data_IF_829554291596
#
_entry.id   IF_829554291596
#
_cell.length_a   1.000
_cell.length_b   1.000
_cell.length_c   1.000
_cell.angle_alpha   90.00
_cell.angle_beta   90.00
_cell.angle_gamma   90.00
#
_symmetry.space_group_name_H-M   'P 1'
#
loop_
_entity.id
_entity.type
_entity.pdbx_description
1 polymer ?
#
# COMPACT_ATOMS: atom_id res chain seq x y z
N UNK A 1 17.69 -1.29 2.51
CA UNK A 1 16.89 -1.95 1.04
C UNK A 1 16.89 -3.37 0.64
N UNK A 2 15.65 -4.07 0.86
CA UNK A 2 15.30 -5.56 0.86
C UNK A 2 14.69 -6.10 -0.78
N UNK A 3 15.79 -6.34 -2.06
CA UNK A 3 14.65 -6.62 -3.12
C UNK A 3 13.82 -8.24 -2.98
N UNK A 4 12.69 -7.80 -3.80
CA UNK A 4 11.93 -9.30 -3.68
C UNK A 4 11.27 -9.43 -4.86
N UNK A 5 11.14 -9.81 -5.70
CA UNK A 5 10.13 -10.23 -6.86
C UNK A 5 8.98 -10.33 -6.72
N UNK A 6 7.78 -10.19 -7.18
CA UNK A 6 6.46 -10.83 -6.75
C UNK A 6 5.91 -10.59 -8.07
N UNK A 7 4.76 -11.69 -8.41
CA UNK A 7 3.92 -12.09 -9.57
C UNK A 7 2.59 -11.84 -8.85
N UNK A 8 1.91 -11.30 -10.09
CA UNK A 8 -0.37 -10.89 -9.39
C UNK A 8 -0.54 -11.18 -8.90
N UNK A 9 -0.95 -11.60 -7.94
CA UNK A 9 -1.73 -12.73 -6.99
C UNK A 9 -1.00 -13.06 -5.49
N UNK A 10 0.74 -12.93 -5.63
CA UNK A 10 1.50 -12.94 -4.50
C UNK A 10 1.50 -11.79 -3.35
N UNK A 11 2.14 -12.38 -2.17
CA UNK A 11 1.56 -11.18 -1.10
C UNK A 11 3.36 -11.31 -0.40
N UNK A 12 3.64 -9.91 -0.02
CA UNK A 12 4.69 -9.35 0.84
C UNK A 12 4.13 -9.41 2.31
N UNK A 13 4.45 -9.90 3.00
CA UNK A 13 4.39 -9.65 4.72
C UNK A 13 5.58 -8.76 4.91
N UNK A 14 5.22 -8.45 5.90
CA UNK A 14 5.93 -6.99 6.97
C UNK A 14 5.75 -7.30 8.11
N UNK A 15 6.79 -7.53 8.89
CA UNK A 15 6.68 -8.04 10.44
C UNK A 15 5.40 -8.77 10.49
N UNK A 16 4.67 -9.13 11.62
CA UNK A 16 3.48 -9.96 11.36
C UNK A 16 2.23 -9.22 11.23
N UNK A 17 1.93 -8.10 10.82
CA UNK A 17 0.25 -7.42 10.94
C UNK A 17 0.56 -6.98 9.62
N UNK A 18 1.54 -6.68 8.80
CA UNK A 18 1.24 -5.93 7.59
C UNK A 18 1.28 -6.71 6.33
N UNK A 19 0.60 -6.72 5.39
CA UNK A 19 0.53 -7.35 4.36
C UNK A 19 0.23 -6.66 2.89
N UNK A 20 1.18 -6.81 1.81
CA UNK A 20 0.99 -6.02 1.11
C UNK A 20 0.95 -6.95 -0.36
N UNK A 21 0.14 -7.04 -1.01
CA UNK A 21 -0.53 -7.84 -2.41
C UNK A 21 -0.79 -7.33 -3.35
N UNK A 22 -0.03 -8.12 -4.38
CA UNK A 22 0.45 -7.48 -5.79
C UNK A 22 -1.14 -8.03 -6.31
N UNK A 23 -2.04 -7.35 -7.00
CA UNK A 23 -3.27 -7.18 -7.39
C UNK A 23 -2.84 -7.15 -8.79
N UNK A 24 -3.73 -8.00 -9.69
CA UNK A 24 -4.03 -8.22 -11.14
C UNK A 24 -4.24 -6.78 -11.57
N UNK A 25 -3.48 -6.08 -12.78
CA UNK A 25 -3.88 -5.02 -13.18
C UNK A 25 -4.91 -4.62 -13.54
N UNK A 26 -6.04 -3.64 -13.54
CA UNK A 26 -6.94 -3.29 -14.45
C UNK A 26 -6.98 -2.12 -15.48
N UNK A 27 -5.97 -1.36 -15.53
CA UNK A 27 -5.76 -0.33 -16.15
C UNK A 27 -4.51 -0.40 -16.68
N UNK A 28 -4.07 0.18 -17.84
CA UNK A 28 -2.63 0.50 -18.63
C UNK A 28 -1.99 1.20 -18.07
N UNK A 29 -0.96 1.30 -17.30
CA UNK A 29 0.62 2.22 -17.01
C UNK A 29 0.80 2.17 -15.50
N UNK A 30 -0.37 1.33 -14.98
CA UNK A 30 0.60 1.30 -13.00
C UNK A 30 0.45 -0.28 -12.63
N UNK A 31 0.83 -0.20 -11.30
CA UNK A 31 0.77 -1.59 -10.30
C UNK A 31 0.01 -1.40 -9.33
N UNK A 32 -1.32 -2.52 -9.21
CA UNK A 32 -2.28 -2.15 -8.05
C UNK A 32 -1.61 -2.96 -6.83
N UNK A 33 -1.69 -2.67 -5.56
CA UNK A 33 -1.10 -2.86 -4.25
C UNK A 33 -2.43 -2.37 -3.24
N UNK A 34 -2.76 -4.34 -3.01
CA UNK A 34 -3.12 -4.12 -2.00
C UNK A 34 -2.89 -4.13 -0.36
N UNK A 35 -3.35 -3.29 0.54
CA UNK A 35 -2.04 -3.31 1.91
C UNK A 35 -3.24 -3.42 3.08
N UNK A 36 -3.39 -4.96 4.19
CA UNK A 36 -3.66 -4.99 4.36
C UNK A 36 -3.07 -5.08 5.86
N UNK A 37 -3.41 -3.61 6.58
CA UNK A 37 -2.62 -3.36 8.19
C UNK A 37 -3.56 -3.06 9.10
N UNK A 38 -3.51 -3.23 9.82
CA UNK A 38 -4.36 -2.46 11.51
C UNK A 38 -4.34 -0.96 11.17
N UNK A 39 -5.24 -0.65 12.02
CA UNK A 39 -6.28 0.79 12.41
C UNK A 39 -4.80 1.50 12.86
N UNK A 40 -4.10 1.01 13.64
CA UNK A 40 -2.91 1.63 14.07
C UNK A 40 -1.80 2.05 13.59
N UNK A 41 -1.93 1.42 12.16
CA UNK A 41 -0.51 1.78 11.10
C UNK A 41 -1.18 2.85 10.28
N UNK A 42 -0.86 4.00 9.90
CA UNK A 42 -1.43 4.74 8.40
C UNK A 42 -0.60 4.64 7.41
N UNK A 43 -1.76 3.88 6.61
CA UNK A 43 -1.11 3.62 5.51
C UNK A 43 -1.46 4.98 4.25
N UNK A 44 -0.17 5.32 4.06
CA UNK A 44 -0.30 5.95 2.78
C UNK A 44 0.54 6.56 1.66
N UNK A 45 -0.21 7.00 0.69
CA UNK A 45 0.97 7.21 -0.64
C UNK A 45 2.27 7.84 -0.14
N UNK A 46 3.26 7.96 -0.13
CA UNK A 46 4.56 8.81 -0.32
C UNK A 46 4.15 10.16 0.05
N UNK A 47 3.87 10.23 -1.69
CA UNK A 47 3.53 12.07 -1.60
C UNK A 47 3.06 12.92 -0.72
N UNK A 48 2.15 11.87 0.12
CA UNK A 48 0.91 12.66 0.91
C UNK A 48 1.46 12.36 2.68
N UNK A 49 2.46 11.72 2.42
CA UNK A 49 3.24 11.64 4.36
C UNK A 49 3.62 12.90 5.04
N UNK A 50 3.64 13.96 4.26
CA UNK A 50 3.61 15.25 4.51
C UNK A 50 2.63 16.11 4.40
N UNK A 51 1.67 15.38 4.05
CA UNK A 51 0.36 16.71 3.51
C UNK A 51 -0.70 16.34 5.11
N UNK A 52 -0.65 17.68 5.58
CA UNK A 52 -1.30 18.10 6.73
C UNK A 52 -2.84 17.63 6.20
N UNK A 53 -3.58 16.79 6.60
CA UNK A 53 -4.80 16.39 6.20
C UNK A 53 -5.49 17.39 5.92
N UNK A 54 -6.28 17.69 5.13
CA UNK A 54 -7.63 18.51 4.58
C UNK A 54 -8.59 18.53 5.36
N UNK A 55 -8.84 18.98 6.58
CA UNK A 55 -10.22 19.01 7.39
C UNK A 55 -11.26 19.14 6.86
N UNK A 56 -12.25 18.34 6.17
CA UNK A 56 -12.90 18.67 5.27
C UNK A 56 -13.81 19.75 6.18
N UNK A 57 -13.83 21.02 5.95
CA UNK A 57 -14.85 22.47 6.82
C UNK A 57 -16.33 21.30 6.20
N UNK A 58 -17.09 21.19 7.29
CA UNK A 58 -18.55 20.79 6.95
C UNK A 58 -19.31 22.39 6.56
#
# INVERSE_FOLDING_TARGET
MKIITRTPGEAIRINDDITIVVLPRQEAGGVQFGIIAPRSVKVVRQELLNRQPRVKRA
#
